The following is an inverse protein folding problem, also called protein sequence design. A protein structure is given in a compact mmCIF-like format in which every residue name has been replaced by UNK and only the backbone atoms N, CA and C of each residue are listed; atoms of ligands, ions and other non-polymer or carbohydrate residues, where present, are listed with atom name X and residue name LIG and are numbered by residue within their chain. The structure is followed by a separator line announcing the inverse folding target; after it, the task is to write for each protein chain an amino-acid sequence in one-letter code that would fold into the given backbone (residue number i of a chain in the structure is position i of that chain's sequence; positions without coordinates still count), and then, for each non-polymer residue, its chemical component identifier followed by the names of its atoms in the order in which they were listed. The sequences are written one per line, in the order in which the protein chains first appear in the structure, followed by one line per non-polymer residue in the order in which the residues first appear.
data_IF_446629722193
#
_entry.id   IF_446629722193
#
_cell.length_a   1.000
_cell.length_b   1.000
_cell.length_c   1.000
_cell.angle_alpha   90.00
_cell.angle_beta   90.00
_cell.angle_gamma   90.00
#
_symmetry.space_group_name_H-M   'P 1'
#
loop_
_entity.id
_entity.type
_entity.pdbx_description
1 polymer ?
#
# COMPACT_ATOMS: atom_id res chain seq x y z
N UNK A 1 -11.23 67.99 -3.52
CA UNK A 1 -10.29 66.71 -3.47
C UNK A 1 -10.71 65.53 -3.36
N UNK A 2 -10.54 64.53 -4.88
CA UNK A 2 -11.19 63.27 -4.76
C UNK A 2 -10.59 62.40 -3.89
N UNK A 3 -11.56 62.23 -2.75
CA UNK A 3 -10.77 60.66 -1.73
C UNK A 3 -10.29 59.62 -2.73
N UNK A 4 -9.17 59.09 -3.15
CA UNK A 4 -8.47 58.18 -3.81
C UNK A 4 -9.91 56.93 -3.23
N UNK A 5 -10.71 56.31 -3.99
CA UNK A 5 -10.82 55.05 -3.96
C UNK A 5 -10.13 53.78 -3.53
N UNK A 6 -10.03 53.28 -2.00
CA UNK A 6 -8.77 52.04 -1.92
C UNK A 6 -9.06 51.13 -2.41
N UNK A 7 -8.64 50.48 -3.77
CA UNK A 7 -8.36 49.18 -4.04
C UNK A 7 -7.94 47.99 -3.82
N UNK A 8 -8.54 46.89 -3.91
CA UNK A 8 -7.51 45.82 -3.41
C UNK A 8 -6.72 45.42 -4.74
N UNK A 9 -5.56 44.48 -4.22
CA UNK A 9 -5.04 43.70 -5.34
C UNK A 9 -5.16 43.13 -6.74
N UNK A 10 -4.99 43.08 -7.83
CA UNK A 10 -4.96 42.54 -8.62
C UNK A 10 -5.54 41.13 -8.65
N UNK A 11 -4.61 40.17 -7.63
CA UNK A 11 -4.91 38.89 -7.54
C UNK A 11 -6.08 38.75 -6.72
N UNK A 12 -6.37 39.57 -5.52
CA UNK A 12 -7.13 39.68 -4.76
C UNK A 12 -8.85 39.77 -5.25
N UNK A 13 -8.66 40.83 -6.14
CA UNK A 13 -9.53 41.40 -6.64
C UNK A 13 -10.71 39.88 -7.71
N UNK A 14 -9.76 39.57 -8.28
CA UNK A 14 -10.10 38.85 -9.09
C UNK A 14 -10.67 37.54 -8.35
N UNK A 15 -10.37 37.14 -7.22
CA UNK A 15 -10.35 35.68 -6.74
C UNK A 15 -11.72 35.91 -6.31
N UNK A 16 -11.86 37.31 -5.57
CA UNK A 16 -12.95 37.56 -4.81
C UNK A 16 -14.23 37.34 -5.61
N UNK A 17 -14.44 38.15 -7.37
CA UNK A 17 -15.06 38.44 -7.73
C UNK A 17 -15.17 36.36 -8.50
N UNK A 18 -14.14 35.44 -8.61
CA UNK A 18 -14.45 34.48 -9.36
C UNK A 18 -15.25 33.93 -8.35
N UNK A 19 -14.92 33.89 -7.09
CA UNK A 19 -15.53 33.31 -5.89
C UNK A 19 -16.72 33.24 -6.07
N UNK A 20 -17.52 34.50 -5.81
CA UNK A 20 -18.81 35.22 -5.95
C UNK A 20 -19.25 34.81 -7.30
N UNK A 21 -18.96 34.90 -8.18
CA UNK A 21 -19.48 34.15 -9.73
C UNK A 21 -19.39 32.54 -9.68
N UNK A 22 -19.12 31.77 -8.86
CA UNK A 22 -18.99 30.62 -8.71
C UNK A 22 -19.93 30.20 -7.56
N UNK A 23 -20.34 30.90 -6.90
CA UNK A 23 -21.39 30.84 -5.81
C UNK A 23 -22.62 31.27 -6.63
N UNK A 24 -22.76 32.58 -7.42
CA UNK A 24 -24.15 33.05 -7.53
C UNK A 24 -23.72 33.15 -9.76
N UNK A 25 -24.61 33.44 -9.99
CA UNK A 25 -24.36 33.81 -11.38
C UNK A 25 -23.92 35.22 -11.72
N UNK A 26 -23.11 35.43 -12.28
CA UNK A 26 -22.24 36.55 -12.97
C UNK A 26 -23.68 38.17 -13.22
N UNK A 27 -24.22 37.94 -13.55
CA UNK A 27 -25.39 38.56 -13.51
C UNK A 27 -26.00 38.69 -12.01
N UNK A 28 -26.10 38.24 -11.40
CA UNK A 28 -26.81 38.58 -9.84
C UNK A 28 -25.11 39.14 -9.10
N UNK A 29 -23.87 39.10 -9.13
CA UNK A 29 -22.90 39.23 -8.47
C UNK A 29 -23.21 40.27 -8.92
N UNK A 30 -23.03 41.20 -10.36
CA UNK A 30 -23.28 42.67 -10.95
C UNK A 30 -24.25 43.22 -9.79
N UNK A 31 -25.48 42.43 -10.01
CA UNK A 31 -26.72 43.32 -9.03
C UNK A 31 -26.05 43.82 -7.72
N UNK A 32 -25.75 43.15 -7.23
CA UNK A 32 -25.37 43.18 -5.47
C UNK A 32 -23.96 44.13 -5.66
N UNK A 33 -23.03 44.07 -6.39
CA UNK A 33 -22.20 45.06 -6.30
C UNK A 33 -21.96 46.54 -6.95
N UNK A 34 -23.65 46.82 -7.36
CA UNK A 34 -24.04 47.44 -8.27
C UNK A 34 -22.94 47.98 -9.59
N UNK A 35 -22.74 47.16 -10.47
CA UNK A 35 -22.35 47.24 -11.51
C UNK A 35 -22.81 46.82 -12.60
N UNK A 36 -22.55 47.15 -13.67
CA UNK A 36 -23.03 46.27 -15.41
C UNK A 36 -22.25 45.17 -14.82
N UNK A 37 -22.79 44.06 -15.52
CA UNK A 37 -22.90 43.05 -15.43
C UNK A 37 -21.29 42.51 -16.93
N UNK A 38 -20.96 43.71 -17.70
CA UNK A 38 -19.97 43.94 -18.58
C UNK A 38 -18.56 43.87 -17.78
N UNK A 39 -18.49 44.73 -16.17
CA UNK A 39 -17.54 45.12 -15.13
C UNK A 39 -16.94 44.06 -14.63
N UNK A 40 -18.11 42.86 -14.26
CA UNK A 40 -17.83 41.26 -13.90
C UNK A 40 -16.67 41.15 -14.56
N UNK A 41 -16.95 41.19 -15.58
CA UNK A 41 -15.96 39.99 -16.65
C UNK A 41 -14.37 40.93 -16.49
N UNK A 42 -14.59 42.31 -16.53
CA UNK A 42 -13.56 42.88 -16.30
C UNK A 42 -12.82 42.55 -15.18
N UNK A 43 -13.41 42.76 -13.88
CA UNK A 43 -12.38 41.99 -12.40
C UNK A 43 -12.10 40.89 -12.54
N UNK A 44 -13.38 39.76 -13.53
CA UNK A 44 -12.84 38.05 -13.61
C UNK A 44 -11.49 38.05 -14.23
N UNK A 45 -11.47 39.14 -15.72
CA UNK A 45 -10.17 39.33 -16.62
C UNK A 45 -9.02 40.23 -15.79
N UNK A 46 -9.76 40.52 -14.39
CA UNK A 46 -8.34 41.04 -13.39
C UNK A 46 -7.50 42.62 -14.37
N UNK A 47 -8.85 43.07 -15.10
CA UNK A 47 -8.14 44.34 -16.03
C UNK A 47 -8.96 45.78 -14.98
N UNK A 48 -9.93 45.42 -13.95
CA UNK A 48 -10.83 46.23 -12.21
C UNK A 48 -10.17 45.60 -11.67
N UNK A 49 -10.27 46.59 -10.78
CA UNK A 49 -9.65 46.26 -9.37
C UNK A 49 -10.86 46.34 -8.66
N UNK A 50 -11.78 45.45 -7.37
CA UNK A 50 -12.49 45.84 -6.48
C UNK A 50 -12.76 47.12 -5.66
N UNK A 51 -13.28 48.13 -5.38
CA UNK A 51 -12.80 49.07 -4.33
C UNK A 51 -12.68 47.99 -3.04
N UNK A 52 -12.75 48.70 -1.91
CA UNK A 52 -12.40 47.69 -0.53
C UNK A 52 -13.90 47.56 0.04
N UNK A 53 -14.83 48.23 -0.21
CA UNK A 53 -16.09 48.58 -0.30
C UNK A 53 -17.20 47.25 -1.15
N UNK A 54 -16.95 47.55 -2.48
CA UNK A 54 -16.93 46.30 -2.81
C UNK A 54 -16.95 45.00 -2.70
N UNK A 55 -15.41 44.62 -2.03
CA UNK A 55 -14.95 43.47 -1.69
C UNK A 55 -15.49 43.00 -0.44
N UNK A 56 -16.06 44.27 0.68
CA UNK A 56 -16.86 44.03 1.69
C UNK A 56 -17.97 43.37 1.29
N UNK A 57 -18.85 44.23 0.47
CA UNK A 57 -19.63 43.38 0.02
C UNK A 57 -19.89 41.88 -0.57
N UNK A 58 -18.70 41.31 -1.53
CA UNK A 58 -18.77 39.98 -1.67
C UNK A 58 -18.20 39.11 0.01
N UNK A 59 -17.61 40.00 0.45
CA UNK A 59 -17.18 39.37 1.99
C UNK A 59 -18.50 38.75 2.84
N UNK A 60 -19.25 39.75 2.87
CA UNK A 60 -20.59 39.63 3.91
C UNK A 60 -21.42 38.77 2.52
N UNK A 61 -21.74 38.82 1.36
CA UNK A 61 -23.04 38.08 0.88
C UNK A 61 -22.35 36.61 0.42
N UNK A 62 -20.77 36.45 0.47
CA UNK A 62 -20.47 35.08 -0.15
C UNK A 62 -19.22 34.78 0.35
N UNK A 63 -18.88 35.37 1.93
CA UNK A 63 -17.34 34.80 2.18
C UNK A 63 -16.30 35.44 1.98
N UNK A 64 -15.30 35.71 2.47
CA UNK A 64 -13.78 35.70 2.01
C UNK A 64 -13.50 34.39 1.22
N UNK A 65 -12.83 34.64 0.13
CA UNK A 65 -12.15 33.48 -0.48
C UNK A 65 -10.51 32.91 0.16
N UNK A 66 -10.28 32.21 1.36
CA UNK A 66 -9.28 31.92 2.44
C UNK A 66 -7.95 32.50 1.48
N UNK A 67 -6.84 33.51 2.19
CA UNK A 67 -5.96 32.74 2.15
C UNK A 67 -5.66 31.77 2.05
N UNK A 68 -5.73 30.43 1.28
CA UNK A 68 -6.16 28.78 1.67
C UNK A 68 -4.94 28.25 2.30
N UNK A 69 -5.12 27.36 3.17
CA UNK A 69 -4.36 26.78 4.07
C UNK A 69 -3.72 25.88 2.69
N UNK A 70 -2.60 25.26 2.29
CA UNK A 70 -2.45 24.05 1.19
C UNK A 70 -2.35 22.72 2.20
N UNK A 71 -2.60 21.73 1.76
CA UNK A 71 -2.92 20.79 2.30
C UNK A 71 -2.17 19.13 1.12
N UNK A 72 -0.87 19.51 1.95
CA UNK A 72 -0.40 18.53 1.24
C UNK A 72 -1.06 16.60 1.96
N UNK A 73 -1.52 16.01 0.57
CA UNK A 73 -2.04 14.77 1.03
C UNK A 73 -1.17 13.65 0.38
N UNK A 74 -0.65 12.58 0.68
CA UNK A 74 -0.36 11.25 0.36
C UNK A 74 -1.50 10.30 0.74
N UNK A 75 -2.34 9.65 -1.10
CA UNK A 75 -3.02 8.85 -0.98
C UNK A 75 -3.61 8.63 -2.23
N UNK A 76 -4.56 7.42 -2.69
CA UNK A 76 -4.93 6.78 -3.94
C UNK A 76 -5.98 7.47 -4.14
N UNK A 77 -6.11 8.53 -5.64
CA UNK A 77 -7.46 8.67 -5.83
C UNK A 77 -8.41 7.88 -6.83
N UNK A 78 -9.37 8.08 -6.51
CA UNK A 78 -10.44 7.17 -7.01
C UNK A 78 -11.86 8.00 -7.17
N UNK A 79 -12.69 7.88 -7.42
CA UNK A 79 -14.63 8.05 -7.61
C UNK A 79 -15.52 7.39 -6.52
N UNK A 80 -16.30 7.96 -5.92
CA UNK A 80 -17.03 7.38 -5.37
C UNK A 80 -17.64 6.02 -6.19
N UNK A 81 -17.93 6.21 -6.84
CA UNK A 81 -18.50 4.68 -7.99
C UNK A 81 -17.32 3.86 -7.99
N UNK A 82 -16.23 4.13 -8.19
CA UNK A 82 -14.85 3.07 -8.29
C UNK A 82 -14.45 3.03 -7.29
N UNK A 83 -14.79 3.46 -5.61
CA UNK A 83 -14.41 3.32 -4.41
C UNK A 83 -14.05 1.77 -3.98
N UNK A 84 -15.20 0.85 -4.19
CA UNK A 84 -15.01 -0.66 -4.09
C UNK A 84 -13.94 -1.49 -4.65
N UNK A 85 -13.92 -1.14 -6.08
CA UNK A 85 -13.13 -1.95 -7.24
C UNK A 85 -11.35 -1.53 -6.46
N UNK A 86 -11.29 -0.15 -6.75
CA UNK A 86 -10.29 0.52 -6.94
C UNK A 86 -9.50 0.27 -5.10
N UNK A 87 -10.12 0.00 -4.14
CA UNK A 87 -9.93 0.15 -2.95
C UNK A 87 -9.16 -1.40 -3.03
N UNK A 88 -9.77 -2.18 -3.81
CA UNK A 88 -9.01 -3.72 -3.55
C UNK A 88 -8.20 -3.87 -4.34
N UNK A 89 -8.31 -3.46 -5.68
CA UNK A 89 -7.20 -3.52 -7.19
C UNK A 89 -5.95 -2.78 -6.22
N UNK A 90 -6.11 -1.31 -6.01
CA UNK A 90 -4.81 -0.68 -5.80
C UNK A 90 -4.67 -1.31 -4.66
N UNK A 91 -5.27 -1.64 -3.69
CA UNK A 91 -4.58 -2.98 -2.29
C UNK A 91 -3.42 -3.91 -2.70
N UNK A 92 -4.44 -4.59 -3.49
CA UNK A 92 -3.36 -5.51 -4.24
C UNK A 92 -2.27 -5.09 -5.09
N UNK A 93 -2.03 -4.28 -5.93
CA UNK A 93 -1.40 -3.26 -6.40
C UNK A 93 0.30 -3.06 -5.77
N UNK A 94 -0.20 -2.17 -4.57
CA UNK A 94 0.97 -1.87 -3.51
C UNK A 94 1.12 -2.68 -2.88
N UNK A 95 0.42 -3.67 -2.16
CA UNK A 95 1.24 -4.81 -1.90
C UNK A 95 2.23 -5.89 -1.92
N UNK A 96 2.04 -6.10 -3.72
CA UNK A 96 2.77 -6.62 -4.75
C UNK A 96 4.32 -5.89 -4.94
N UNK A 97 3.98 -4.41 -5.19
CA UNK A 97 5.15 -3.78 -4.61
C UNK A 97 6.25 -3.24 -3.31
N UNK A 98 5.57 -3.39 -2.10
CA UNK A 98 6.22 -3.62 -1.23
C UNK A 98 6.91 -4.85 -0.94
N UNK A 99 6.17 -6.20 -1.30
CA UNK A 99 7.00 -7.18 -1.61
C UNK A 99 8.01 -7.48 -2.40
N UNK A 100 8.28 -6.76 -3.58
CA UNK A 100 9.35 -6.45 -5.24
C UNK A 100 10.13 -5.68 -4.18
N UNK A 101 9.67 -4.92 -3.62
CA UNK A 101 10.73 -3.57 -2.97
C UNK A 101 11.93 -4.69 -1.88
N UNK A 102 10.95 -5.38 -0.93
CA UNK A 102 11.78 -6.59 0.29
C UNK A 102 12.85 -7.13 -0.71
N UNK A 103 12.19 -8.02 -1.65
CA UNK A 103 12.82 -8.99 -2.61
C UNK A 103 14.13 -8.03 -2.95
N UNK A 104 13.76 -6.81 -3.43
CA UNK A 104 14.98 -6.40 -4.24
C UNK A 104 16.39 -5.94 -3.50
N UNK A 105 16.46 -6.19 -1.74
CA UNK A 105 16.80 -5.62 -0.63
C UNK A 105 17.84 -7.29 -0.62
N UNK A 106 19.08 -6.14 -0.44
CA UNK A 106 20.75 -7.29 0.15
C UNK A 106 20.46 -7.80 0.85
N UNK A 107 19.52 -6.98 2.48
CA UNK A 107 19.13 -7.52 3.40
C UNK A 107 18.52 -9.31 3.51
N UNK A 108 17.07 -8.75 2.72
CA UNK A 108 16.71 -10.03 2.47
C UNK A 108 17.39 -11.27 1.51
N UNK A 109 18.20 -10.82 0.31
CA UNK A 109 18.94 -11.81 -0.18
C UNK A 109 19.58 -12.66 1.03
N UNK A 110 20.90 -11.86 1.64
CA UNK A 110 21.48 -12.51 2.56
C UNK A 110 21.20 -13.35 3.59
N UNK A 111 19.26 -12.77 4.45
CA UNK A 111 18.30 -13.39 4.70
C UNK A 111 18.47 -14.97 4.33
N UNK A 112 18.57 -15.60 2.92
CA UNK A 112 17.80 -15.95 2.57
C UNK A 112 19.10 -17.13 2.48
N UNK A 113 20.07 -16.43 1.85
CA UNK A 113 21.31 -17.33 1.44
C UNK A 113 21.67 -17.79 3.13
N UNK A 114 21.91 -16.88 4.17
CA UNK A 114 22.13 -17.68 5.08
C UNK A 114 21.76 -19.03 5.74
N UNK A 115 20.75 -19.75 4.87
CA UNK A 115 19.73 -20.85 5.07
C UNK A 115 20.73 -21.64 3.28
N UNK A 116 21.78 -21.25 3.14
CA UNK A 116 21.98 -22.13 1.81
C UNK A 116 23.38 -22.46 2.27
N UNK A 117 23.29 -23.72 2.35
CA UNK A 117 25.26 -24.32 2.30
C UNK A 117 25.37 -24.77 0.58
N UNK A 118 26.32 -24.37 0.49
CA UNK A 118 27.21 -25.17 -1.23
C UNK A 118 28.65 -26.03 -0.43
N UNK A 119 28.85 -26.92 -0.79
CA UNK A 119 30.55 -27.31 -0.70
C UNK A 119 30.91 -26.12 -1.47
N UNK A 120 32.26 -25.67 -0.73
CA UNK A 120 32.82 -24.59 -1.31
C UNK A 120 33.87 -24.71 -2.04
N UNK A 121 34.58 -26.02 -1.84
CA UNK A 121 35.90 -27.00 -2.48
C UNK A 121 35.67 -27.12 -4.15
N UNK A 122 34.11 -27.10 -3.87
CA UNK A 122 33.33 -27.96 -5.62
C UNK A 122 33.41 -25.99 -6.19
N UNK A 123 33.39 -25.24 -5.77
CA UNK A 123 33.10 -23.74 -6.50
C UNK A 123 34.06 -23.39 -7.74
N UNK A 124 34.41 -23.35 -8.80
CA UNK A 124 34.90 -22.93 -9.70
C UNK A 124 35.95 -21.17 -8.89
N UNK A 125 37.14 -21.17 -9.37
CA UNK A 125 37.79 -20.60 -8.59
C UNK A 125 38.02 -20.12 -7.11
N UNK A 126 37.42 -20.55 -5.91
CA UNK A 126 37.62 -20.89 -4.79
C UNK A 126 38.76 -21.31 -4.76
N UNK A 127 39.39 -20.28 -3.49
CA UNK A 127 41.38 -20.81 -2.93
C UNK A 127 41.03 -20.88 -1.27
N UNK A 128 41.86 -21.58 -1.06
CA UNK A 128 41.48 -21.87 0.64
C UNK A 128 42.30 -20.80 0.97
N UNK A 129 42.23 -20.06 1.75
CA UNK A 129 42.83 -18.72 3.07
C UNK A 129 44.33 -19.89 3.29
N UNK A 130 45.59 -19.36 3.60
CA UNK A 130 46.57 -20.06 3.75
C UNK A 130 47.15 -19.57 4.99
N UNK A 131 47.45 -20.01 6.04
CA UNK A 131 48.02 -19.62 7.16
C UNK A 131 49.63 -18.58 7.26
N UNK A 132 49.71 -19.04 6.02
CA UNK A 132 51.45 -18.86 5.94
C UNK A 132 51.64 -17.53 4.45
N UNK A 133 50.52 -16.59 4.50
CA UNK A 133 50.09 -16.06 3.46
C UNK A 133 50.15 -14.64 4.45
N UNK A 134 50.46 -12.95 3.73
CA UNK A 134 50.52 -12.02 4.15
C UNK A 134 48.92 -11.83 4.23
N UNK A 135 48.73 -11.06 5.57
CA UNK A 135 47.60 -10.80 6.03
C UNK A 135 46.74 -10.24 4.78
N UNK A 136 46.91 -8.92 4.23
CA UNK A 136 46.05 -8.29 3.30
C UNK A 136 45.67 -9.16 2.21
N UNK A 137 46.88 -9.86 1.73
CA UNK A 137 46.50 -11.37 0.63
C UNK A 137 45.33 -12.24 0.71
N UNK A 138 45.21 -12.40 2.41
CA UNK A 138 44.29 -13.15 2.75
C UNK A 138 43.12 -12.66 2.84
N UNK A 139 42.95 -11.45 3.04
CA UNK A 139 41.91 -10.39 3.08
C UNK A 139 41.35 -10.34 1.94
N UNK A 140 41.89 -10.02 0.77
CA UNK A 140 41.76 -10.42 -0.52
C UNK A 140 40.69 -11.82 -1.02
N UNK A 141 41.71 -12.33 -0.68
CA UNK A 141 40.96 -14.32 -0.78
C UNK A 141 39.50 -14.41 -0.22
N UNK A 142 39.53 -13.92 0.83
CA UNK A 142 37.83 -14.26 1.65
C UNK A 142 37.69 -13.06 1.01
N UNK A 143 37.47 -12.12 0.72
CA UNK A 143 36.76 -10.99 0.22
C UNK A 143 36.45 -11.64 -1.53
N UNK A 144 36.92 -12.06 -2.11
CA UNK A 144 36.80 -12.55 -3.33
C UNK A 144 36.03 -13.97 -3.51
N UNK A 145 36.47 -15.13 -2.64
CA UNK A 145 35.45 -15.80 -1.98
C UNK A 145 34.12 -15.61 -1.16
N UNK A 146 33.91 -14.66 -0.65
CA UNK A 146 32.41 -14.54 -0.41
C UNK A 146 31.95 -14.15 -1.34
N UNK A 147 32.06 -13.32 -2.30
CA UNK A 147 31.52 -13.04 -3.62
C UNK A 147 31.10 -14.20 -4.40
N UNK A 148 32.43 -15.08 -4.77
CA UNK A 148 31.84 -16.38 -5.32
C UNK A 148 30.86 -17.47 -4.80
N UNK A 149 31.15 -17.72 -3.38
CA UNK A 149 30.09 -18.05 -2.24
C UNK A 149 28.62 -17.82 -3.06
N UNK A 150 28.63 -16.72 -2.85
CA UNK A 150 27.26 -15.55 -3.03
C UNK A 150 26.58 -15.69 -4.29
N UNK A 151 27.19 -15.64 -5.24
CA UNK A 151 26.56 -15.78 -6.80
C UNK A 151 26.86 -17.61 -6.51
N UNK A 152 27.38 -18.41 -6.21
CA UNK A 152 26.60 -19.92 -6.38
C UNK A 152 25.86 -20.15 -5.92
N UNK A 153 25.96 -19.64 -4.59
CA UNK A 153 24.34 -19.98 -3.63
C UNK A 153 23.00 -19.45 -4.63
N UNK A 154 23.32 -17.99 -5.29
CA UNK A 154 22.44 -17.29 -5.93
C UNK A 154 22.01 -18.30 -7.23
N UNK A 155 22.87 -18.69 -7.16
CA UNK A 155 22.80 -19.50 -9.05
C UNK A 155 21.80 -20.88 -8.58
N UNK A 156 22.41 -22.05 -7.63
CA UNK A 156 21.72 -23.06 -7.27
C UNK A 156 20.19 -23.06 -6.97
N UNK A 157 19.87 -21.48 -6.10
CA UNK A 157 18.91 -21.49 -5.36
C UNK A 157 17.70 -21.22 -6.80
N UNK A 158 18.45 -20.31 -7.47
CA UNK A 158 17.44 -20.37 -8.87
C UNK A 158 17.22 -22.00 -9.93
N UNK A 159 18.28 -22.81 -10.08
CA UNK A 159 17.69 -23.74 -10.47
C UNK A 159 16.94 -24.79 -9.84
N UNK A 160 17.05 -24.38 -8.22
CA UNK A 160 16.14 -24.95 -7.24
C UNK A 160 14.41 -24.19 -7.68
N UNK A 161 14.43 -23.16 -7.68
CA UNK A 161 13.16 -22.69 -8.17
C UNK A 161 12.59 -22.88 -9.45
N UNK A 162 13.26 -23.39 -9.68
CA UNK A 162 13.13 -24.24 -11.94
C UNK A 162 12.96 -25.50 -11.64
N UNK A 163 12.47 -25.86 -10.44
CA UNK A 163 12.54 -27.26 -10.63
C UNK A 163 10.86 -27.51 -9.62
N UNK A 164 10.05 -28.16 -10.45
CA UNK A 164 8.83 -28.56 -10.65
C UNK A 164 8.65 -29.56 -9.30
N UNK A 165 9.41 -30.33 -8.83
CA UNK A 165 9.54 -31.12 -7.39
C UNK A 165 9.50 -29.57 -6.12
N UNK A 166 10.64 -28.95 -6.35
CA UNK A 166 10.50 -28.08 -5.12
C UNK A 166 9.27 -27.16 -5.53
N UNK A 167 8.66 -27.00 -6.01
CA UNK A 167 7.26 -26.20 -6.24
C UNK A 167 6.31 -27.05 -5.55
N UNK A 168 5.91 -28.30 -5.96
CA UNK A 168 5.55 -29.20 -5.20
C UNK A 168 5.99 -29.39 -3.99
N UNK A 169 6.57 -29.51 -3.90
CA UNK A 169 7.04 -29.06 -2.54
C UNK A 169 6.39 -28.14 -1.41
N UNK A 170 7.01 -27.19 -1.93
CA UNK A 170 6.25 -25.52 -1.46
C UNK A 170 4.82 -25.47 -1.43
N UNK A 171 4.28 -26.13 -2.12
CA UNK A 171 2.56 -25.94 -2.28
C UNK A 171 2.18 -26.93 -1.11
N UNK A 172 2.67 -28.45 -0.94
CA UNK A 172 2.36 -28.87 0.14
C UNK A 172 3.07 -28.79 1.47
N UNK A 173 4.11 -28.24 1.40
CA UNK A 173 4.42 -27.50 2.85
C UNK A 173 3.54 -26.26 3.10
N UNK A 174 3.16 -25.29 2.63
CA UNK A 174 2.37 -24.37 3.20
C UNK A 174 0.91 -24.82 3.28
N UNK A 175 0.77 -25.53 2.57
CA UNK A 175 -1.34 -26.71 2.76
C UNK A 175 -0.94 -26.98 4.67
N UNK A 176 0.26 -27.68 4.90
CA UNK A 176 0.46 -28.86 5.87
C UNK A 176 0.73 -27.67 7.26
N UNK A 177 1.91 -26.65 6.85
CA UNK A 177 1.92 -25.61 8.05
C UNK A 177 0.69 -24.84 8.36
N UNK A 178 -0.23 -24.77 7.36
CA UNK A 178 -1.57 -24.17 7.16
C UNK A 178 -2.74 -24.81 7.87
N UNK A 179 -2.46 -25.26 9.10
CA UNK A 179 -3.28 -25.92 9.78
C UNK A 179 -2.83 -26.04 11.41
N UNK A 180 -3.87 -24.71 11.97
CA UNK A 180 -3.88 -24.59 13.64
C UNK A 180 -3.79 -25.78 14.07
N UNK A 181 -5.09 -26.95 13.99
CA UNK A 181 -4.93 -28.42 14.33
C UNK A 181 -3.87 -29.43 14.13
N UNK A 182 -3.22 -28.76 13.18
CA UNK A 182 -2.08 -29.93 13.16
C UNK A 182 -0.81 -29.48 14.48
N UNK A 183 -0.45 -30.54 14.84
CA UNK A 183 0.51 -30.71 15.96
C UNK A 183 1.94 -30.19 15.04
N UNK A 184 2.62 -29.22 14.90
CA UNK A 184 3.71 -28.92 14.59
C UNK A 184 4.67 -29.09 15.69
N UNK A 185 5.43 -30.35 15.42
CA UNK A 185 6.18 -30.19 16.55
C UNK A 185 7.97 -30.58 15.94
N UNK A 186 9.12 -31.26 16.34
CA UNK A 186 9.95 -31.88 16.09
C UNK A 186 9.89 -32.62 15.05
N UNK A 187 9.20 -33.39 14.99
CA UNK A 187 8.84 -35.03 14.44
C UNK A 187 8.38 -34.14 12.97
N UNK A 188 6.98 -33.26 13.44
CA UNK A 188 6.63 -32.79 12.49
C UNK A 188 7.56 -32.45 10.82
N UNK A 189 8.52 -31.36 11.51
CA UNK A 189 9.98 -30.70 10.27
C UNK A 189 10.63 -31.76 9.78
N UNK A 190 10.90 -32.63 10.95
CA UNK A 190 11.96 -33.92 10.54
C UNK A 190 11.25 -34.52 9.20
N UNK A 191 10.16 -35.01 9.44
CA UNK A 191 9.29 -35.34 8.67
C UNK A 191 8.86 -34.44 7.22
N UNK A 192 9.03 -33.38 7.34
CA UNK A 192 8.95 -32.07 6.03
C UNK A 192 9.87 -31.71 5.67
N UNK A 193 11.14 -32.14 5.94
CA UNK A 193 12.25 -31.53 5.59
C UNK A 193 12.98 -32.86 5.69
N UNK A 194 13.21 -33.83 5.96
CA UNK A 194 14.29 -35.16 5.47
C UNK A 194 13.32 -35.99 5.26
N UNK A 195 12.88 -37.07 5.40
CA UNK A 195 12.37 -38.16 6.19
C UNK A 195 10.78 -38.93 5.07
N UNK A 196 9.93 -37.68 4.58
CA UNK A 196 8.83 -37.87 4.01
C UNK A 196 8.67 -37.29 2.32
N UNK A 197 7.93 -37.95 1.98
CA UNK A 197 7.36 -37.31 0.25
C UNK A 197 6.25 -36.19 1.17
N UNK A 198 6.51 -35.41 1.35
CA UNK A 198 5.51 -34.39 2.00
C UNK A 198 3.74 -33.94 0.74
N UNK A 199 4.49 -34.44 -0.89
CA UNK A 199 3.60 -34.12 -1.82
C UNK A 199 2.02 -35.08 -2.04
N UNK A 200 2.53 -36.20 -1.53
CA UNK A 200 1.56 -36.86 -1.43
C UNK A 200 1.08 -37.40 0.33
N UNK A 201 1.48 -35.88 0.88
CA UNK A 201 0.70 -36.28 2.48
C UNK A 201 -0.94 -35.90 2.10
N UNK A 202 -1.72 -36.64 3.19
CA UNK A 202 -3.10 -36.75 2.80
C UNK A 202 -3.96 -36.19 4.51
N UNK A 203 -4.06 -35.31 4.75
CA UNK A 203 -4.75 -35.08 6.19
C UNK A 203 -6.18 -35.41 6.04
N UNK A 204 -6.21 -36.04 7.49
CA UNK A 204 -7.41 -36.62 8.02
C UNK A 204 -7.81 -36.64 9.49
N UNK A 205 -8.49 -35.13 9.69
CA UNK A 205 -8.86 -34.74 11.01
C UNK A 205 -7.32 -33.85 10.97
N UNK A 206 -7.00 -33.94 12.68
CA UNK A 206 -5.67 -33.40 12.79
C UNK A 206 -4.39 -34.45 12.61
N UNK A 207 -4.90 -35.25 12.02
CA UNK A 207 -3.37 -36.33 11.46
C UNK A 207 -3.27 -36.52 10.43
N UNK A 208 -1.50 -36.25 10.17
CA UNK A 208 -1.35 -36.29 8.48
C UNK A 208 -1.20 -37.52 8.16
N UNK A 209 -1.73 -38.17 7.23
CA UNK A 209 -0.83 -39.77 6.79
C UNK A 209 0.07 -39.53 5.62
N UNK A 210 1.34 -39.46 5.63
CA UNK A 210 2.29 -39.30 4.89
C UNK A 210 1.76 -40.68 4.01
N UNK A 211 2.17 -40.49 2.50
CA UNK A 211 1.97 -41.13 1.83
C UNK A 211 3.15 -42.60 1.48
N UNK A 212 2.25 -43.73 1.27
CA UNK A 212 2.89 -44.69 1.45
C UNK A 212 4.72 -44.89 0.59
N UNK A 213 4.94 -45.10 1.44
CA UNK A 213 7.01 -45.23 0.91
C UNK A 213 6.85 -46.27 -0.50
N UNK A 214 6.72 -45.34 -1.73
CA UNK A 214 7.48 -46.07 -2.89
C UNK A 214 9.20 -46.09 -1.87
N UNK A 215 9.53 -47.12 -2.92
CA UNK A 215 10.97 -47.59 -2.38
C UNK A 215 11.85 -46.04 -2.59
N UNK A 216 11.38 -45.12 -3.46
CA UNK A 216 12.29 -44.06 -3.78
C UNK A 216 11.08 -43.05 -3.05
N UNK A 217 11.19 -42.46 -2.43
CA UNK A 217 10.20 -41.16 -2.34
C UNK A 217 10.86 -40.02 -2.54
N UNK A 218 10.78 -38.67 -3.04
CA UNK A 218 11.23 -37.63 -3.44
C UNK A 218 11.25 -36.63 -2.13
N UNK A 219 11.99 -37.14 -0.95
CA UNK A 219 12.27 -36.30 -0.34
C UNK A 219 12.94 -34.73 -0.70
N UNK A 220 13.13 -33.66 0.56
CA UNK A 220 13.90 -32.59 -0.41
C UNK A 220 15.13 -32.43 -0.04
N UNK A 221 15.66 -33.46 0.71
CA UNK A 221 17.56 -33.88 0.38
C UNK A 221 17.86 -34.37 -1.12
N UNK A 222 16.54 -35.13 -1.49
CA UNK A 222 16.67 -35.84 -3.19
C UNK A 222 16.70 -34.92 -4.26
N UNK A 223 15.52 -33.83 -3.97
CA UNK A 223 15.48 -32.57 -4.84
C UNK A 223 16.94 -31.62 -4.43
N UNK A 224 17.52 -31.63 -3.37
CA UNK A 224 18.41 -30.63 -3.33
C UNK A 224 19.61 -31.69 -4.19
N UNK A 225 19.86 -32.84 -3.77
CA UNK A 225 21.07 -33.45 -4.29
C UNK A 225 21.26 -33.61 -6.10
N UNK A 226 19.64 -33.85 -6.40
CA UNK A 226 19.47 -33.29 -7.85
C UNK A 226 19.63 -32.24 -8.79
N UNK A 227 20.27 -31.16 -8.01
CA UNK A 227 20.50 -29.79 -8.19
C UNK A 227 22.38 -29.64 -8.42
N UNK A 228 22.82 -30.07 -7.22
CA UNK A 228 24.50 -30.19 -7.70
C UNK A 228 24.42 -31.08 -5.80
N UNK A 229 25.71 -31.75 -6.16
CA UNK A 229 26.08 -32.76 -5.07
C UNK A 229 26.49 -31.54 -3.75
N UNK A 230 26.17 -32.06 -2.86
CA UNK A 230 26.92 -30.92 -1.48
C UNK A 230 25.95 -29.79 -1.75
N UNK A 231 24.59 -29.03 -2.19
CA UNK A 231 23.96 -28.29 -2.10
C UNK A 231 22.43 -28.35 -1.19
N UNK A 232 22.95 -27.81 0.04
CA UNK A 232 21.85 -28.55 1.03
C UNK A 232 21.03 -27.20 1.52
N UNK A 233 19.89 -26.97 2.61
CA UNK A 233 19.59 -26.16 3.09
C UNK A 233 19.48 -26.36 4.42
N UNK A 234 20.12 -25.43 5.41
CA UNK A 234 19.95 -25.08 6.47
C UNK A 234 19.01 -24.79 7.57
N UNK A 235 18.36 -25.52 8.65
CA UNK A 235 17.32 -24.89 8.95
C UNK A 235 18.03 -24.67 10.57
N UNK A 236 17.33 -23.82 11.68
CA UNK A 236 17.92 -23.52 12.43
C UNK A 236 17.91 -24.55 13.71
N UNK A 237 17.93 -25.26 14.35
CA UNK A 237 17.57 -26.56 15.57
C UNK A 237 16.51 -25.47 16.20
N UNK A 238 16.39 -24.54 16.64
CA UNK A 238 15.21 -23.64 17.31
C UNK A 238 13.84 -23.06 16.20
N UNK A 239 12.96 -24.17 17.12
CA UNK A 239 11.25 -24.53 16.56
C UNK A 239 10.87 -23.06 15.40
N UNK A 240 11.14 -21.58 15.77
CA UNK A 240 10.41 -20.74 15.36
C UNK A 240 11.15 -20.13 14.26
N UNK A 241 12.68 -20.20 13.94
CA UNK A 241 13.41 -20.48 13.00
C UNK A 241 13.08 -21.35 11.57
N UNK A 242 12.94 -22.12 12.16
CA UNK A 242 12.32 -23.39 11.07
C UNK A 242 11.22 -23.24 10.52
N UNK A 243 9.73 -22.89 10.76
CA UNK A 243 9.01 -22.15 10.53
C UNK A 243 9.08 -21.09 9.44
N UNK A 244 10.07 -19.84 9.99
CA UNK A 244 9.96 -18.61 9.51
C UNK A 244 11.15 -19.06 8.46
N UNK A 245 12.45 -19.87 8.35
CA UNK A 245 12.79 -19.94 7.32
C UNK A 245 12.28 -21.08 6.03
N UNK A 246 11.79 -21.57 6.30
CA UNK A 246 10.74 -22.26 5.19
C UNK A 246 9.60 -21.32 4.56
N UNK A 247 9.09 -20.52 5.43
CA UNK A 247 8.37 -19.31 5.01
C UNK A 247 9.30 -18.96 3.92
N UNK A 248 10.78 -18.10 3.97
CA UNK A 248 10.48 -17.66 2.64
C UNK A 248 11.63 -18.31 1.87
N UNK A 249 11.37 -19.63 1.34
CA UNK A 249 11.61 -20.57 0.43
C UNK A 249 9.88 -20.39 -0.21
N UNK A 250 9.06 -20.64 0.77
CA UNK A 250 7.63 -20.50 -0.03
C UNK A 250 7.15 -19.41 -0.50
N UNK A 251 7.50 -18.03 0.25
CA UNK A 251 6.98 -16.70 -0.25
C UNK A 251 7.81 -16.45 -1.74
N UNK A 252 8.92 -17.24 -1.61
CA UNK A 252 9.74 -16.57 -3.25
C UNK A 252 9.36 -17.81 -4.12
N UNK A 253 8.76 -18.99 -3.58
CA UNK A 253 8.35 -19.59 -5.01
C UNK A 253 6.96 -18.82 -5.34
N UNK A 254 6.16 -18.74 -4.32
CA UNK A 254 4.57 -18.45 -4.81
C UNK A 254 4.59 -16.72 -5.53
N UNK A 255 5.93 -15.88 -5.21
CA UNK A 255 6.35 -14.55 -6.09
C UNK A 255 6.27 -14.85 -6.82
N UNK A 256 7.57 -16.09 -8.05
CA UNK A 256 7.99 -16.64 -8.93
C UNK A 256 6.35 -16.76 -9.62
N UNK A 257 5.98 -17.54 -9.22
CA UNK A 257 4.77 -18.08 -9.32
C UNK A 257 3.55 -17.06 -10.12
N UNK A 258 3.46 -15.49 -9.23
CA UNK A 258 2.63 -14.65 -9.44
C UNK A 258 3.91 -13.51 -10.64
N UNK A 259 5.07 -13.51 -10.47
CA UNK A 259 5.51 -13.13 -11.75
C UNK A 259 5.26 -13.82 -12.59
N UNK A 260 5.58 -15.08 -13.24
CA UNK A 260 5.48 -16.06 -14.62
C UNK A 260 3.85 -15.99 -14.96
N UNK A 261 2.81 -16.06 -14.39
CA UNK A 261 1.51 -16.05 -14.32
C UNK A 261 0.58 -14.58 -15.00
N UNK A 262 1.63 -13.75 -15.22
CA UNK A 262 1.25 -12.25 -15.71
C UNK A 262 0.44 -11.46 -15.11
N UNK A 263 -0.13 -12.27 -13.55
CA UNK A 263 -1.24 -11.07 -13.41
C UNK A 263 -1.26 -9.72 -13.02
N UNK A 264 0.20 -9.40 -12.47
CA UNK A 264 0.65 -8.30 -12.84
C UNK A 264 1.43 -7.40 -13.81
N UNK A 265 1.44 -8.28 -14.83
CA UNK A 265 1.68 -7.51 -16.29
C UNK A 265 1.62 -5.97 -16.82
N UNK A 266 0.80 -5.34 -15.96
CA UNK A 266 0.17 -3.94 -15.47
C UNK A 266 1.68 -3.09 -14.70
N UNK A 267 1.83 -3.51 -13.93
CA UNK A 267 3.21 -3.42 -12.92
C UNK A 267 4.48 -3.28 -13.13
N UNK A 268 4.61 -4.82 -14.12
CA UNK A 268 6.00 -5.19 -14.22
C UNK A 268 6.16 -4.71 -15.77
N UNK A 269 7.80 -4.44 -15.86
CA UNK A 269 7.90 -4.69 -17.33
C UNK A 269 7.60 -5.85 -18.02
N UNK A 270 7.08 -5.46 -19.85
CA UNK A 270 7.12 -6.46 -20.80
C UNK A 270 8.40 -8.02 -20.38
N UNK A 271 7.74 -8.90 -20.83
CA UNK A 271 8.58 -10.26 -20.66
C UNK A 271 9.41 -10.15 -19.06
N UNK A 272 9.10 -9.56 -18.07
CA UNK A 272 9.85 -9.73 -16.69
C UNK A 272 9.43 -11.42 -16.49
N UNK A 273 11.01 -11.98 -15.79
CA UNK A 273 11.21 -13.28 -15.25
C UNK A 273 11.59 -12.84 -14.25
N UNK A 274 11.12 -13.75 -13.21
CA UNK A 274 11.93 -13.54 -11.91
C UNK A 274 13.18 -14.42 -11.54
N UNK A 275 14.00 -13.63 -11.20
CA UNK A 275 15.40 -14.58 -10.98
C UNK A 275 15.78 -13.94 -9.53
N UNK A 276 15.96 -15.01 -8.72
CA UNK A 276 16.31 -14.58 -7.19
C UNK A 276 17.65 -13.75 -7.57
N UNK A 277 18.29 -12.85 -6.58
CA UNK A 277 19.35 -12.28 -6.38
C UNK A 277 19.49 -10.88 -7.25
N UNK A 278 18.40 -10.46 -8.75
CA UNK A 278 18.57 -10.22 -9.43
C UNK A 278 17.36 -9.31 -9.23
N UNK A 279 17.50 -7.54 -9.47
CA UNK A 279 16.70 -6.43 -8.97
C UNK A 279 15.43 -6.65 -10.22
N UNK A 280 14.37 -6.78 -9.98
CA UNK A 280 13.13 -6.74 -10.75
C UNK A 280 12.83 -5.52 -10.56
N UNK A 281 12.48 -4.87 -12.06
CA UNK A 281 12.28 -3.36 -11.80
C UNK A 281 10.19 -2.98 -11.88
N UNK A 282 9.78 -1.86 -11.85
CA UNK A 282 8.65 -1.54 -11.60
C UNK A 282 8.38 -0.52 -13.20
N UNK A 283 7.00 -0.30 -13.13
CA UNK A 283 6.24 0.50 -14.27
C UNK A 283 5.94 1.74 -13.38
N UNK A 284 6.38 2.14 -12.91
CA UNK A 284 5.94 3.29 -12.16
C UNK A 284 4.68 4.07 -12.47
N UNK A 285 4.27 4.28 -13.72
CA UNK A 285 3.14 4.90 -14.60
C UNK A 285 2.24 3.98 -14.06
N UNK A 286 1.77 3.07 -14.01
CA UNK A 286 0.63 2.19 -13.48
C UNK A 286 0.62 2.07 -12.11
N UNK A 287 1.00 2.60 -11.23
CA UNK A 287 1.01 2.30 -9.31
C UNK A 287 -0.06 3.79 -9.51
N UNK A 288 -1.35 3.52 -8.26
CA UNK A 288 -1.85 4.72 -7.97
C UNK A 288 -0.96 5.36 -7.90
N UNK A 289 -1.91 6.98 -8.10
CA UNK A 289 -1.01 8.16 -8.17
C UNK A 289 -1.56 8.29 -6.53
N UNK A 290 -0.29 8.89 -5.87
CA UNK A 290 0.00 9.00 -4.07
C UNK A 290 0.00 10.57 -3.73
N UNK A 291 0.65 11.35 -4.71
CA UNK A 291 0.81 12.38 -4.09
C UNK A 291 -0.14 13.64 -4.56
N UNK A 292 -0.80 14.25 -3.73
CA UNK A 292 -1.80 15.45 -4.17
C UNK A 292 -1.56 16.51 -3.32
N UNK A 293 -1.50 17.47 -3.72
CA UNK A 293 -1.79 19.09 -3.60
C UNK A 293 -3.29 19.48 -3.29
N UNK A 294 -3.74 19.67 -2.08
CA UNK A 294 -5.03 20.06 -2.31
C UNK A 294 -5.00 21.64 -1.14
N UNK A 295 -5.09 22.28 -2.53
CA UNK A 295 -5.46 23.94 -2.27
C UNK A 295 -6.66 23.88 -1.18
N UNK A 296 -6.58 24.44 -0.04
CA UNK A 296 -7.93 24.80 0.50
C UNK A 296 -8.11 24.51 1.67
N UNK A 297 -9.88 23.63 2.48
CA UNK A 297 -9.42 23.93 3.49
C UNK A 297 -9.86 22.47 4.26
N UNK A 298 -9.46 21.61 5.46
CA UNK A 298 -10.73 21.03 6.25
C UNK A 298 -11.58 21.41 6.37
N UNK A 299 -12.76 20.99 5.54
CA UNK A 299 -14.23 21.57 6.47
C UNK A 299 -14.31 20.68 7.18
N UNK A 300 -14.59 19.32 7.43
CA UNK A 300 -14.83 17.90 8.49
C UNK A 300 -13.41 17.25 8.77
N UNK A 301 -13.54 16.91 9.74
CA UNK A 301 -12.62 15.80 10.59
C UNK A 301 -13.30 14.90 11.29
N UNK A 302 -13.62 13.41 10.96
CA UNK A 302 -14.25 12.98 12.21
C UNK A 302 -13.64 12.71 13.41
N UNK A 303 -12.45 12.46 13.54
CA UNK A 303 -11.51 12.21 14.24
C UNK A 303 -11.75 13.45 15.54
N UNK A 304 -11.33 14.77 14.57
CA UNK A 304 -11.58 15.91 15.31
C UNK A 304 -12.83 15.88 16.11
N UNK A 305 -13.65 15.68 15.39
CA UNK A 305 -15.50 15.79 15.88
C UNK A 305 -15.71 15.11 17.42
N UNK A 306 -14.97 13.82 17.24
CA UNK A 306 -15.36 13.19 18.19
C UNK A 306 -14.44 12.65 19.02
N UNK A 307 -12.82 12.95 18.39
CA UNK A 307 -12.05 12.75 19.61
C UNK A 307 -11.28 11.17 19.39
N UNK A 308 -12.14 10.09 18.44
CA UNK A 308 -11.69 9.29 18.14
C UNK A 308 -11.51 8.44 17.15
N UNK A 309 -11.37 7.33 16.62
CA UNK A 309 -11.57 6.83 14.99
C UNK A 309 -12.67 6.04 15.18
N UNK A 310 -13.30 5.96 13.59
CA UNK A 310 -14.12 5.10 13.07
C UNK A 310 -14.25 3.86 13.45
N UNK A 311 -15.18 2.93 14.34
CA UNK A 311 -14.36 1.30 14.62
C UNK A 311 -15.09 1.19 13.10
N UNK A 312 -14.68 0.06 12.55
CA UNK A 312 -15.84 -0.50 11.38
C UNK A 312 -16.46 -2.11 12.53
N UNK A 313 -18.10 -2.22 11.69
CA UNK A 313 -18.82 -2.80 12.03
C UNK A 313 -17.85 -4.95 12.25
N UNK A 314 -17.35 -4.71 10.64
CA UNK A 314 -17.14 -6.16 10.53
C UNK A 314 -15.01 -5.65 9.75
N UNK A 315 -14.16 -5.71 10.85
CA UNK A 315 -13.16 -5.64 10.08
C UNK A 315 -12.64 -6.02 8.65
N UNK A 316 -12.44 -5.24 7.67
CA UNK A 316 -11.92 -5.49 6.58
C UNK A 316 -9.95 -6.04 6.06
N UNK A 317 -10.89 -7.74 5.62
CA UNK A 317 -9.72 -8.40 5.50
C UNK A 317 -8.76 -8.08 4.00
N UNK A 318 -8.01 -7.59 4.01
CA UNK A 318 -7.34 -6.81 2.57
C UNK A 318 -6.79 -8.66 2.07
N UNK A 319 -7.04 -8.65 0.45
CA UNK A 319 -6.17 -9.90 0.51
C UNK A 319 -4.91 -9.76 -0.07
N UNK A 320 -3.82 -10.32 0.69
CA UNK A 320 -2.11 -10.37 0.60
C UNK A 320 -1.74 -11.44 -0.57
N UNK A 321 -1.25 -11.31 -1.17
CA UNK A 321 -0.38 -12.22 -1.97
C UNK A 321 0.97 -13.31 -1.53
N UNK A 322 1.49 -12.03 -0.14
CA UNK A 322 2.71 -12.99 0.72
C UNK A 322 1.96 -12.21 1.72
N UNK A 323 2.36 -12.63 2.98
CA UNK A 323 2.33 -11.66 4.22
C UNK A 323 3.91 -11.13 4.82
N UNK A 324 3.86 -10.04 5.07
CA UNK A 324 5.45 -9.63 5.53
C UNK A 324 4.97 -9.00 6.68
N UNK A 325 5.98 -9.33 7.50
CA UNK A 325 5.95 -9.05 8.69
C UNK A 325 6.72 -7.20 8.65
N UNK A 326 5.60 -6.25 9.78
CA UNK A 326 6.02 -4.59 9.65
C UNK A 326 7.43 -4.71 10.15
N UNK A 327 8.08 -5.08 11.47
CA UNK A 327 8.68 -5.46 12.33
C UNK A 327 10.11 -5.69 11.94
N UNK A 328 11.05 -5.36 11.58
CA UNK A 328 12.53 -6.02 11.22
C UNK A 328 12.39 -6.97 10.24
N UNK A 329 11.87 -7.02 9.29
CA UNK A 329 12.45 -7.55 7.84
C UNK A 329 12.35 -8.80 8.03
N UNK A 330 11.29 -9.25 8.98
CA UNK A 330 11.43 -10.71 9.16
C UNK A 330 10.03 -11.26 8.21
N UNK A 331 10.14 -12.39 7.83
CA UNK A 331 8.78 -13.60 7.85
C UNK A 331 8.20 -14.41 8.35
N UNK A 332 6.98 -13.80 8.57
CA UNK A 332 6.26 -14.64 9.12
C UNK A 332 5.30 -15.39 8.00
N UNK A 333 5.41 -16.68 8.04
CA UNK A 333 4.45 -17.58 7.59
C UNK A 333 3.54 -17.55 8.52
N UNK A 334 1.92 -17.32 8.14
CA UNK A 334 1.01 -17.57 8.58
C UNK A 334 0.48 -18.68 7.83
N UNK A 335 0.22 -19.46 8.63
CA UNK A 335 0.32 -20.88 7.80
C UNK A 335 -0.97 -21.38 6.98
N UNK A 336 -1.91 -20.93 7.13
CA UNK A 336 -3.20 -21.32 7.01
C UNK A 336 -3.57 -20.94 5.37
N UNK A 337 -3.22 -20.56 3.89
CA UNK A 337 -3.43 -20.19 2.84
C UNK A 337 -4.19 -19.21 3.03
N UNK A 338 -4.59 -18.58 4.37
CA UNK A 338 -5.75 -17.80 4.90
C UNK A 338 -4.41 -16.24 5.15
N UNK A 339 -4.64 -15.70 3.97
CA UNK A 339 -4.41 -14.11 3.95
C UNK A 339 -4.60 -12.84 5.26
N UNK A 340 -3.58 -13.32 6.22
CA UNK A 340 -3.33 -12.37 7.30
C UNK A 340 -3.97 -11.03 6.48
N UNK A 341 -5.31 -10.35 6.73
CA UNK A 341 -4.99 -9.45 5.93
C UNK A 341 -4.37 -7.95 6.80
N UNK A 342 -4.20 -7.01 6.24
CA UNK A 342 -4.09 -5.72 6.90
C UNK A 342 -5.35 -5.45 7.43
N UNK A 343 -5.88 -5.86 8.69
CA UNK A 343 -6.91 -6.21 9.12
C UNK A 343 -7.20 -4.96 9.50
N UNK A 344 -8.36 -4.08 8.32
CA UNK A 344 -8.19 -2.48 9.07
C UNK A 344 -9.68 -2.60 9.90
N UNK A 345 -9.54 -1.76 10.97
CA UNK A 345 -10.54 -1.82 11.70
C UNK A 345 -10.95 -0.16 12.61
N UNK A 346 -10.33 0.42 12.10
CA UNK A 346 -10.23 1.94 11.91
C UNK A 346 -10.26 2.52 10.76
N UNK A 347 -10.88 4.17 10.82
CA UNK A 347 -11.11 4.61 9.45
C UNK A 347 -10.78 6.29 10.43
N UNK A 348 -9.90 7.12 10.08
CA UNK A 348 -10.70 8.55 9.98
C UNK A 348 -11.03 8.59 8.37
N UNK A 349 -12.15 9.67 8.23
CA UNK A 349 -12.84 10.58 7.14
C UNK A 349 -12.43 11.71 7.32
N UNK A 350 -12.18 12.93 6.40
CA UNK A 350 -11.70 14.04 6.26
C UNK A 350 -12.51 14.62 5.02
N UNK A 351 -12.99 15.55 5.20
CA UNK A 351 -13.44 16.00 4.09
C UNK A 351 -13.09 17.58 3.68
N UNK A 352 -12.19 17.76 2.70
CA UNK A 352 -11.71 18.80 2.37
C UNK A 352 -12.83 19.57 1.43
N UNK A 353 -12.81 20.97 1.31
CA UNK A 353 -13.28 21.76 0.11
C UNK A 353 -12.12 22.60 -0.18
N UNK A 354 -12.05 22.42 -1.67
CA UNK A 354 -10.66 23.20 -2.79
C UNK A 354 -11.18 24.48 -3.09
N UNK A 355 -10.28 25.07 -3.39
CA UNK A 355 -10.13 26.81 -3.70
C UNK A 355 -10.81 26.43 -5.52
N UNK A 356 -11.47 25.24 -6.15
CA UNK A 356 -11.79 25.42 -7.44
C UNK A 356 -13.42 24.77 -6.99
N UNK A 357 -13.62 25.05 -5.40
CA UNK A 357 -14.97 25.19 -5.04
C UNK A 357 -15.75 23.27 -5.42
N UNK A 358 -14.64 22.41 -5.24
CA UNK A 358 -14.89 20.93 -5.15
C UNK A 358 -14.91 20.54 -3.92
N UNK A 359 -15.54 19.23 -3.93
CA UNK A 359 -14.97 18.10 -2.51
C UNK A 359 -14.07 17.30 -2.54
N UNK A 360 -13.31 17.15 -2.26
CA UNK A 360 -12.18 15.83 -1.96
C UNK A 360 -12.19 15.04 -0.24
N UNK A 361 -12.73 13.78 -0.52
CA UNK A 361 -13.22 13.25 1.09
C UNK A 361 -12.12 12.01 1.20
N UNK A 362 -10.82 12.43 2.52
CA UNK A 362 -9.70 11.48 2.46
C UNK A 362 -10.31 10.49 3.38
N UNK A 363 -10.07 9.18 3.17
CA UNK A 363 -10.36 8.11 3.85
C UNK A 363 -9.37 7.99 4.61
N UNK A 364 -8.58 7.63 5.47
CA UNK A 364 -7.04 6.84 6.12
C UNK A 364 -7.71 5.30 6.95
N UNK A 365 -6.68 4.09 6.63
CA UNK A 365 -7.22 3.24 7.52
C UNK A 365 -6.33 2.87 8.42
N UNK A 366 -6.51 2.26 9.09
CA UNK A 366 -5.83 1.72 10.53
C UNK A 366 -6.04 0.42 11.10
N UNK A 367 -5.02 -0.13 11.40
CA UNK A 367 -4.93 -1.70 11.82
C UNK A 367 -4.80 -1.27 13.39
N UNK A 368 -4.93 -2.42 14.21
CA UNK A 368 -4.57 -1.79 15.78
C UNK A 368 -3.57 -1.86 16.03
N UNK A 369 -2.71 -1.24 16.07
CA UNK A 369 -1.44 -0.65 16.51
C UNK A 369 -1.79 1.16 16.36
N UNK A 370 -2.63 1.42 15.72
CA UNK A 370 -2.59 2.78 15.85
C UNK A 370 -1.38 3.75 15.31
N UNK A 371 -0.17 2.96 14.84
CA UNK A 371 1.20 3.75 14.85
C UNK A 371 1.00 4.38 12.92
N UNK A 372 0.47 5.06 12.93
CA UNK A 372 0.85 5.41 11.44
C UNK A 372 -0.75 4.76 10.85
N UNK A 373 -1.10 5.74 9.69
CA UNK A 373 -1.87 5.39 8.78
C UNK A 373 -0.98 3.89 7.37
N UNK A 374 -2.10 3.23 7.28
CA UNK A 374 -1.88 1.86 6.80
C UNK A 374 -1.99 2.57 5.23
N UNK A 375 -3.37 3.12 4.76
CA UNK A 375 -3.27 3.66 3.84
C UNK A 375 -4.41 4.69 3.59
N UNK A 376 -4.58 6.09 2.71
CA UNK A 376 -4.90 6.82 2.25
C UNK A 376 -5.42 6.45 1.42
N UNK A 377 -6.88 7.27 0.91
CA UNK A 377 -7.48 7.37 -0.33
C UNK A 377 -8.13 8.48 -0.10
N UNK A 378 -8.64 9.38 -1.39
CA UNK A 378 -9.02 10.82 -1.85
C UNK A 378 -10.55 10.19 -3.09
N UNK A 379 -11.14 10.58 -2.41
CA UNK A 379 -12.78 10.31 -3.09
C UNK A 379 -12.67 11.87 -3.83
N UNK A 380 -12.49 11.85 -5.07
CA UNK A 380 -12.77 13.35 -5.53
C UNK A 380 -14.79 12.91 -5.85
N UNK A 381 -15.61 14.09 -5.47
CA UNK A 381 -16.97 14.22 -5.54
C UNK A 381 -17.18 15.11 -7.17
N UNK A 382 -17.37 14.26 -8.16
CA UNK A 382 -17.72 15.18 -9.66
C UNK A 382 -18.89 16.29 -9.38
N UNK A 383 -20.32 15.35 -8.54
CA UNK A 383 -21.54 16.54 -8.20
C UNK A 383 -21.98 16.88 -6.82
N UNK A 384 -21.61 18.08 -6.95
CA UNK A 384 -21.51 18.94 -5.66
C UNK A 384 -22.32 18.79 -4.94
N UNK A 385 -23.98 18.13 -5.05
CA UNK A 385 -24.99 18.12 -4.65
C UNK A 385 -25.16 16.74 -3.97
N UNK A 386 -23.86 16.02 -4.17
CA UNK A 386 -24.16 14.14 -3.83
C UNK A 386 -23.30 14.50 -2.82
N UNK A 387 -22.56 15.49 -2.43
CA UNK A 387 -21.27 15.56 -1.47
C UNK A 387 -21.76 14.82 0.07
N UNK A 388 -22.79 15.09 0.25
CA UNK A 388 -23.30 14.33 1.52
C UNK A 388 -23.96 13.18 1.77
N UNK A 389 -24.33 13.00 0.94
CA UNK A 389 -24.98 11.52 0.46
C UNK A 389 -23.71 11.05 0.16
N UNK A 390 -22.93 11.15 -0.51
CA UNK A 390 -21.50 10.63 -1.35
C UNK A 390 -20.55 10.30 0.10
N UNK A 391 -20.58 11.09 1.06
CA UNK A 391 -19.81 10.64 2.28
C UNK A 391 -20.69 9.81 3.21
N UNK A 392 -22.09 9.59 3.38
CA UNK A 392 -22.78 8.46 4.05
C UNK A 392 -22.19 7.18 3.43
N UNK A 393 -22.40 7.20 1.87
CA UNK A 393 -22.22 5.96 1.27
C UNK A 393 -20.85 5.54 1.50
N UNK A 394 -19.68 6.53 1.20
CA UNK A 394 -18.50 5.93 2.14
C UNK A 394 -18.78 5.35 3.55
N UNK A 395 -19.70 6.10 4.47
CA UNK A 395 -18.84 5.42 5.91
C UNK A 395 -19.76 3.86 5.78
N UNK A 396 -21.34 3.71 4.96
CA UNK A 396 -21.71 2.51 4.76
C UNK A 396 -20.98 1.40 4.26
N UNK A 397 -20.61 1.99 2.89
CA UNK A 397 -19.71 1.30 2.45
C UNK A 397 -18.29 0.46 3.09
N UNK A 398 -17.62 0.86 4.26
CA UNK A 398 -17.22 0.77 5.09
C UNK A 398 -17.41 0.07 6.39
N UNK A 399 -19.04 -0.05 6.27
CA UNK A 399 -19.71 -0.55 7.36
C UNK A 399 -19.20 0.10 8.62
N UNK A 400 -19.15 1.11 8.30
CA UNK A 400 -18.36 1.88 10.00
C UNK A 400 -19.85 1.76 11.11
N UNK A 401 -19.52 2.05 12.43
CA UNK A 401 -20.20 2.09 13.36
C UNK A 401 -20.28 3.75 13.59
N UNK A 402 -20.88 4.51 12.53
CA UNK A 402 -21.00 5.77 12.77
C UNK A 402 -22.39 6.38 13.14
N UNK A 403 -22.34 7.42 14.65
CA UNK A 403 -23.55 8.40 14.72
C UNK A 403 -23.95 9.74 13.69
N UNK A 404 -23.18 9.91 12.92
CA UNK A 404 -23.65 11.46 12.05
C UNK A 404 -24.55 11.19 11.58
N UNK A 405 -25.60 12.28 10.99
CA UNK A 405 -26.68 12.62 10.29
C UNK A 405 -25.91 13.35 9.51
N UNK A 406 -26.78 13.41 7.78
CA UNK A 406 -26.09 14.34 6.87
C UNK A 406 -26.76 15.52 7.70
N UNK A 407 -27.36 16.33 8.50
CA UNK A 407 -27.57 17.66 9.20
C UNK A 407 -26.41 17.83 9.95
N UNK A 408 -25.87 17.10 10.82
CA UNK A 408 -25.05 17.25 11.57
C UNK A 408 -23.45 17.24 10.82
N UNK A 409 -23.50 16.66 9.67
CA UNK A 409 -21.83 17.20 8.48
C UNK A 409 -22.42 18.16 8.23
N UNK A 410 -23.40 18.64 7.60
CA UNK A 410 -23.42 19.99 6.96
C UNK A 410 -22.85 21.14 7.99
N UNK A 411 -23.55 21.06 9.40
CA UNK A 411 -23.46 22.13 10.67
C UNK A 411 -22.16 22.55 10.73
N UNK A 412 -21.33 21.03 10.75
CA UNK A 412 -19.66 20.99 10.70
C UNK A 412 -19.05 21.63 9.53
N UNK A 413 -19.85 21.45 8.53
CA UNK A 413 -18.93 21.83 7.06
C UNK A 413 -19.38 23.72 7.25
N UNK A 414 -20.48 23.69 7.55
CA UNK A 414 -20.69 25.56 7.63
C UNK A 414 -20.01 25.67 8.59
N UNK A 415 -20.25 25.60 9.99
CA UNK A 415 -19.06 26.09 11.35
C UNK A 415 -17.31 26.29 10.57
N UNK A 416 -17.26 25.06 9.66
CA UNK A 416 -15.48 25.51 9.17
C UNK A 416 -15.90 26.39 8.26
N UNK A 417 -16.59 26.57 7.45
CA UNK A 417 -16.78 27.65 5.97
C UNK A 417 -16.27 27.16 4.84
N UNK A 418 -17.10 25.53 4.86
CA UNK A 418 -17.45 25.20 3.69
C UNK A 418 -18.87 25.19 2.76
N UNK A 419 -19.06 25.46 1.99
CA UNK A 419 -20.08 25.79 1.11
C UNK A 419 -21.11 24.66 1.41
N UNK A 420 -22.58 24.54 1.39
CA UNK A 420 -23.73 23.73 1.33
C UNK A 420 -24.54 23.98 0.11
N UNK A 421 -23.84 23.14 -1.10
CA UNK A 421 -25.28 22.99 -2.17
C UNK A 421 -26.83 22.79 -1.62
N UNK A 422 -27.23 23.83 -2.08
CA UNK A 422 -28.67 23.84 -2.10
C UNK A 422 -29.34 24.36 -0.66
N UNK A 423 -28.45 24.85 -0.07
CA UNK A 423 -29.10 25.87 1.35
C UNK A 423 -29.36 26.84 0.47
N UNK A 424 -30.69 27.32 1.58
CA UNK A 424 -31.65 28.41 1.43
C UNK A 424 -30.88 29.32 2.47
N UNK A 425 -30.22 30.53 2.55
CA UNK A 425 -29.52 31.33 3.34
C UNK A 425 -31.18 32.09 3.58
N UNK A 426 -31.07 32.06 4.82
CA UNK A 426 -32.21 32.96 5.67
C UNK A 426 -32.00 34.39 5.99
N UNK A 427 -32.04 35.24 5.67
CA UNK A 427 -31.75 36.49 5.85
C UNK A 427 -32.52 37.21 7.21
#
# INVERSE_FOLDING_TARGET
MNKSESKLNKQISKHYVDHACNISSPGQVAKELNLDPSRISELRGARRLLTIEQAEIIKEMYGIPSNSTSYWLEGERTTLEALGIDFIDNGLKLHFCRILELFNTDTFIDRVLSNIYVNEKGIPEFKETSLFEQADINKSIEQKNKRLIKEHKIKMFNLLLSSEHFQQWCDSAATLLGRDDIQQDDKFFGDLLMNKDIRKAVIKGDEIQWGSTDSNPVTLPLILASIEKGFYLSFSNVYQNRKEAIGKFIAICRFKQLVESKSYANILPSGSTFIFGKKLGMVRNNMPVKEYVIVGKCVWDHEEQLGTKIRLNNPIKTKSVVKLSRDEGGFELNPDDQLVPETIRYLNVRLFYTEQFNYVAEIQTFSDNFKGCDRSILVEFEERHKVFDGMIEILKYFTADFHFTIKQIKGAVAANGGYIPSAIYID
#
